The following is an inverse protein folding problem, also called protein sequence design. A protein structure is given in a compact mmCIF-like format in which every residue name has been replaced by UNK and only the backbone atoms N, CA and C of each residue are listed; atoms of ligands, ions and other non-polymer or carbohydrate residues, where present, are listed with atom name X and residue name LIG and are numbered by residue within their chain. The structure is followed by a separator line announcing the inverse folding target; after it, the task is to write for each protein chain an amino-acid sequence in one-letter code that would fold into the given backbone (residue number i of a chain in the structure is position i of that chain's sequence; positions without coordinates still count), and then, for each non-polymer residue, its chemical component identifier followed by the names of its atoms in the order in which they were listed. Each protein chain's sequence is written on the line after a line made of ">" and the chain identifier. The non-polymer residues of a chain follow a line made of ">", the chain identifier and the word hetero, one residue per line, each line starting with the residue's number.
data_IF_731660970437
#
_entry.id   IF_731660970437
#
_cell.length_a   1.000
_cell.length_b   1.000
_cell.length_c   1.000
_cell.angle_alpha   90.00
_cell.angle_beta   90.00
_cell.angle_gamma   90.00
#
_symmetry.space_group_name_H-M   'P 1'
#
loop_
_entity.id
_entity.type
_entity.pdbx_description
1 polymer ?
#
# COMPACT_ATOMS: atom_id res chain seq x y z
N UNK A 1 64.65 -19.95 -15.26
CA UNK A 1 63.87 -19.14 -14.59
C UNK A 1 62.87 -20.55 -13.98
N UNK A 2 62.71 -20.58 -12.29
CA UNK A 2 61.87 -20.95 -11.38
C UNK A 2 60.43 -21.46 -12.50
N UNK A 3 59.21 -22.19 -12.50
CA UNK A 3 57.82 -21.74 -12.99
C UNK A 3 57.10 -21.65 -11.41
N UNK A 4 56.80 -19.85 -11.43
CA UNK A 4 56.21 -19.68 -10.40
C UNK A 4 54.78 -20.22 -9.97
N UNK A 5 53.69 -20.80 -11.27
CA UNK A 5 52.75 -21.37 -10.98
C UNK A 5 52.78 -22.91 -11.42
N UNK A 6 51.90 -23.94 -10.77
CA UNK A 6 51.88 -25.55 -11.20
C UNK A 6 50.68 -24.75 -12.71
N UNK A 7 50.50 -25.73 -13.17
CA UNK A 7 50.19 -26.05 -14.87
C UNK A 7 48.14 -26.30 -14.44
N UNK A 8 48.07 -27.08 -13.06
CA UNK A 8 46.62 -26.68 -12.49
C UNK A 8 46.20 -25.23 -12.48
N UNK A 9 47.03 -23.82 -12.10
CA UNK A 9 46.88 -22.81 -11.87
C UNK A 9 46.17 -22.03 -13.49
N UNK A 10 46.11 -22.76 -14.53
CA UNK A 10 45.81 -22.31 -16.13
C UNK A 10 43.85 -22.46 -16.03
N UNK A 11 43.48 -23.18 -14.84
CA UNK A 11 42.01 -23.77 -14.36
C UNK A 11 41.94 -22.50 -13.31
N UNK A 12 42.42 -21.67 -12.95
CA UNK A 12 42.15 -21.12 -11.25
C UNK A 12 41.20 -19.89 -12.33
N UNK A 13 41.87 -18.96 -13.48
CA UNK A 13 41.30 -17.61 -14.25
C UNK A 13 39.63 -18.27 -14.45
N UNK A 14 39.68 -19.33 -15.44
CA UNK A 14 38.86 -19.63 -16.25
C UNK A 14 37.20 -19.97 -15.09
N UNK A 15 38.10 -20.58 -13.80
CA UNK A 15 37.26 -20.92 -13.32
C UNK A 15 36.23 -19.85 -12.34
N UNK A 16 37.06 -18.74 -11.94
CA UNK A 16 36.78 -17.88 -11.31
C UNK A 16 36.12 -16.92 -12.70
N UNK A 17 36.51 -17.01 -13.47
CA UNK A 17 35.15 -15.80 -14.76
C UNK A 17 34.52 -16.42 -14.71
N UNK A 18 33.88 -18.05 -14.95
CA UNK A 18 32.96 -18.66 -15.28
C UNK A 18 31.97 -18.66 -13.73
N UNK A 19 32.41 -18.91 -13.11
CA UNK A 19 32.07 -18.16 -11.34
C UNK A 19 31.12 -17.56 -11.12
N UNK A 20 31.87 -15.86 -11.36
CA UNK A 20 31.65 -14.72 -11.46
C UNK A 20 30.60 -14.25 -12.27
N UNK A 21 30.52 -15.12 -13.34
CA UNK A 21 29.60 -14.70 -14.70
C UNK A 21 27.91 -15.11 -13.90
N UNK A 22 28.75 -16.48 -13.54
CA UNK A 22 26.97 -17.57 -13.13
C UNK A 22 26.57 -16.88 -11.57
N UNK A 23 27.78 -16.59 -11.02
CA UNK A 23 27.15 -15.86 -9.38
C UNK A 23 26.64 -14.52 -9.88
N UNK A 24 26.88 -13.89 -10.57
CA UNK A 24 26.05 -12.59 -11.28
C UNK A 24 25.37 -12.45 -11.53
N UNK A 25 24.94 -13.38 -12.74
CA UNK A 25 23.78 -13.76 -12.82
C UNK A 25 22.57 -14.16 -12.48
N UNK A 26 22.98 -15.12 -11.38
CA UNK A 26 21.94 -15.64 -10.17
C UNK A 26 21.59 -14.20 -9.35
N UNK A 27 22.53 -13.48 -8.85
CA UNK A 27 22.11 -12.37 -7.94
C UNK A 27 21.69 -11.67 -8.50
N UNK A 28 21.84 -11.44 -10.02
CA UNK A 28 20.38 -10.12 -10.72
C UNK A 28 19.34 -10.86 -10.34
N UNK A 29 18.97 -12.01 -10.97
CA UNK A 29 17.85 -12.58 -10.93
C UNK A 29 17.29 -12.89 -9.59
N UNK A 30 17.63 -13.01 -8.32
CA UNK A 30 17.27 -12.82 -7.12
C UNK A 30 16.56 -11.88 -6.55
N UNK A 31 18.18 -10.77 -6.67
CA UNK A 31 17.56 -9.31 -6.43
C UNK A 31 16.16 -8.73 -7.32
N UNK A 32 15.98 -9.33 -8.71
CA UNK A 32 15.23 -8.51 -9.55
C UNK A 32 13.37 -9.51 -8.87
N UNK A 33 13.37 -11.02 -8.32
CA UNK A 33 12.47 -11.30 -8.23
C UNK A 33 12.35 -10.69 -6.30
N UNK A 34 12.93 -10.97 -5.51
CA UNK A 34 12.55 -10.57 -4.14
C UNK A 34 12.47 -9.13 -4.23
N UNK A 35 12.81 -8.27 -5.08
CA UNK A 35 12.66 -7.28 -4.96
C UNK A 35 11.39 -6.77 -5.59
N UNK A 36 10.60 -7.38 -6.65
CA UNK A 36 9.78 -7.13 -7.32
C UNK A 36 8.21 -6.53 -6.76
N UNK A 37 7.23 -6.21 -6.96
CA UNK A 37 6.23 -5.30 -6.38
C UNK A 37 5.66 -6.34 -5.33
N UNK A 38 5.24 -7.60 -5.68
CA UNK A 38 4.65 -8.65 -5.11
C UNK A 38 5.12 -9.10 -3.75
N UNK A 39 6.77 -8.57 -3.54
CA UNK A 39 7.31 -8.80 -2.31
C UNK A 39 7.04 -7.79 -1.22
N UNK A 40 6.71 -6.72 -1.84
CA UNK A 40 6.06 -5.08 -1.06
C UNK A 40 4.83 -5.02 -0.62
N UNK A 41 4.52 -3.85 0.31
CA UNK A 41 3.34 -3.66 0.36
C UNK A 41 1.90 -3.81 -1.16
N UNK A 42 2.26 -4.44 -1.57
CA UNK A 42 0.98 -4.95 -2.91
C UNK A 42 0.59 -5.74 -1.93
N UNK A 43 -1.00 -5.67 -1.95
CA UNK A 43 -2.15 -6.38 -1.15
C UNK A 43 -2.25 -6.00 -0.36
N UNK A 44 -1.53 -5.20 0.98
CA UNK A 44 -1.82 -4.94 2.35
C UNK A 44 -2.94 -4.57 2.58
N UNK A 45 -3.38 -5.69 3.24
CA UNK A 45 -4.80 -5.12 3.71
C UNK A 45 -4.90 -5.30 5.82
N UNK A 46 -4.77 -4.07 6.37
CA UNK A 46 -4.79 -4.35 7.73
C UNK A 46 -6.28 -4.79 8.18
N UNK A 47 -6.85 -5.07 9.10
CA UNK A 47 -7.52 -4.95 9.76
C UNK A 47 -8.20 -3.54 10.15
N UNK A 48 -9.34 -3.32 9.51
CA UNK A 48 -9.56 -2.01 9.96
C UNK A 48 -10.96 -2.07 10.97
N UNK A 49 -10.71 -0.78 11.65
CA UNK A 49 -11.65 -0.43 13.00
C UNK A 49 -12.97 -1.19 13.16
N UNK A 50 -13.50 -0.75 11.68
CA UNK A 50 -14.82 -0.60 10.88
C UNK A 50 -14.57 -1.37 10.16
N UNK A 51 -15.57 -2.65 9.79
CA UNK A 51 -15.40 -3.43 8.65
C UNK A 51 -16.01 -2.66 6.99
N UNK A 52 -15.10 -1.86 6.71
CA UNK A 52 -16.22 -0.55 5.39
C UNK A 52 -15.72 -1.47 3.95
N UNK A 53 -16.59 -1.64 3.31
CA UNK A 53 -16.89 -2.42 2.11
C UNK A 53 -16.86 -1.36 1.04
N UNK A 54 -15.80 -1.01 0.32
CA UNK A 54 -15.74 -0.15 -0.98
C UNK A 54 -16.47 -0.97 -1.91
N UNK A 55 -16.79 -2.14 -1.95
CA UNK A 55 -17.30 -2.73 -3.19
C UNK A 55 -18.74 -2.65 -2.98
N UNK A 56 -19.30 -2.53 -1.78
CA UNK A 56 -20.49 -2.38 -0.94
C UNK A 56 -21.19 -0.81 -1.88
N UNK A 57 -20.26 0.20 -1.32
CA UNK A 57 -20.69 1.80 -1.25
C UNK A 57 -20.65 1.96 -2.72
N UNK A 58 -19.09 2.17 -3.51
CA UNK A 58 -18.79 2.84 -4.29
C UNK A 58 -19.33 1.39 -5.94
N UNK A 59 -19.46 0.25 -5.20
CA UNK A 59 -19.67 -0.56 -5.96
C UNK A 59 -21.06 -1.01 -6.66
N UNK A 60 -21.96 -1.13 -5.49
CA UNK A 60 -23.28 -1.84 -5.89
C UNK A 60 -24.28 -0.56 -5.34
N UNK A 61 -23.92 0.13 -4.67
CA UNK A 61 -24.69 1.32 -4.41
C UNK A 61 -24.28 2.78 -5.51
N UNK A 62 -23.40 2.38 -6.06
CA UNK A 62 -22.70 3.19 -6.92
C UNK A 62 -22.40 4.74 -6.80
N UNK A 63 -21.96 4.83 -5.20
CA UNK A 63 -21.71 5.99 -4.47
C UNK A 63 -20.29 6.51 -4.87
N UNK A 64 -20.13 8.05 -5.67
CA UNK A 64 -19.51 8.91 -5.93
C UNK A 64 -18.28 8.61 -4.84
N UNK A 65 -16.79 8.48 -5.62
CA UNK A 65 -15.44 8.45 -4.53
C UNK A 65 -15.85 9.79 -3.62
N UNK A 66 -16.26 11.17 -4.25
CA UNK A 66 -15.88 12.53 -4.06
C UNK A 66 -16.80 12.88 -2.68
N UNK A 67 -18.24 11.59 -2.68
CA UNK A 67 -18.87 11.53 -1.51
C UNK A 67 -18.44 11.94 -0.18
N UNK A 68 -17.12 11.10 0.06
CA UNK A 68 -16.66 10.44 1.30
C UNK A 68 -15.06 11.31 1.49
N UNK A 69 -14.35 11.30 -0.28
CA UNK A 69 -13.26 11.63 0.05
C UNK A 69 -13.19 12.89 -0.71
N UNK A 70 -14.28 14.11 -0.17
CA UNK A 70 -14.57 15.09 -0.81
C UNK A 70 -13.57 16.43 -1.35
N UNK A 71 -12.34 16.39 -0.23
CA UNK A 71 -11.12 17.45 -0.66
C UNK A 71 -10.25 17.02 -1.48
N UNK A 72 -10.30 15.54 -2.36
CA UNK A 72 -9.47 15.04 -3.62
C UNK A 72 -9.48 15.80 -4.53
N UNK A 73 -9.97 16.94 -5.03
CA UNK A 73 -10.18 17.63 -5.81
C UNK A 73 -9.41 19.22 -5.84
N UNK A 74 -9.20 19.19 -4.15
CA UNK A 74 -9.46 20.98 -3.93
C UNK A 74 -7.98 20.79 -3.34
N UNK A 75 -7.19 20.01 -2.69
CA UNK A 75 -6.22 19.44 -1.53
C UNK A 75 -5.52 18.29 -2.16
N UNK A 76 -4.18 18.64 -1.66
CA UNK A 76 -2.74 17.82 -1.56
C UNK A 76 -2.81 16.31 -1.05
N UNK A 77 -3.92 16.23 -0.22
CA UNK A 77 -4.38 14.89 0.44
C UNK A 77 -5.65 14.85 0.57
N UNK A 78 -5.95 13.34 -0.11
CA UNK A 78 -7.64 12.64 -0.38
C UNK A 78 -7.66 12.85 1.60
N UNK A 79 -8.98 13.48 2.17
CA UNK A 79 -9.36 12.97 3.44
C UNK A 79 -9.81 11.62 3.59
N UNK A 80 -9.79 11.06 4.66
CA UNK A 80 -10.94 10.15 5.03
C UNK A 80 -11.92 10.58 5.91
N UNK A 81 -13.33 10.35 5.46
CA UNK A 81 -14.44 11.03 6.07
C UNK A 81 -14.40 10.70 7.32
N UNK A 82 -14.90 12.40 8.13
CA UNK A 82 -15.05 12.14 9.18
C UNK A 82 -16.47 11.35 9.62
N UNK A 83 -16.82 11.02 10.71
CA UNK A 83 -17.58 10.15 11.42
C UNK A 83 -19.44 10.40 10.47
N UNK A 84 -19.99 11.96 10.64
CA UNK A 84 -20.49 12.46 10.20
C UNK A 84 -21.14 11.68 8.74
N UNK A 85 -20.21 11.76 8.00
CA UNK A 85 -20.66 11.21 6.76
C UNK A 85 -21.29 9.75 6.54
N UNK A 86 -20.92 9.01 7.51
CA UNK A 86 -21.05 8.00 7.73
C UNK A 86 -22.70 7.61 8.68
N UNK A 87 -23.17 8.68 9.12
CA UNK A 87 -24.19 8.78 9.95
C UNK A 87 -24.99 9.59 9.25
N UNK A 88 -25.01 10.26 8.23
CA UNK A 88 -25.90 10.86 7.02
C UNK A 88 -27.11 9.40 6.55
N UNK A 89 -26.68 8.48 6.57
CA UNK A 89 -27.49 7.02 5.79
C UNK A 89 -27.38 6.39 7.07
N UNK A 90 -26.79 5.94 8.14
CA UNK A 90 -26.46 4.91 9.41
C UNK A 90 -27.42 5.52 10.59
N UNK A 91 -27.89 6.54 10.53
CA UNK A 91 -28.55 6.91 11.43
C UNK A 91 -30.12 6.12 11.16
N UNK A 92 -29.84 5.91 9.87
CA UNK A 92 -32.00 5.30 9.77
C UNK A 92 -31.49 4.25 9.19
N UNK A 93 -30.29 3.35 8.26
CA UNK A 93 -29.47 2.57 7.40
C UNK A 93 -29.40 1.68 8.18
N UNK A 94 -29.66 0.03 8.50
CA UNK A 94 -28.67 -0.51 9.58
C UNK A 94 -28.46 0.06 11.09
N UNK A 95 -29.18 0.91 11.46
CA UNK A 95 -28.79 1.26 12.42
C UNK A 95 -28.34 0.55 13.66
N UNK A 96 -29.24 -0.64 13.69
CA UNK A 96 -29.23 -1.66 14.62
C UNK A 96 -27.76 -2.70 14.69
N UNK A 97 -26.99 -2.99 13.27
CA UNK A 97 -25.64 -3.50 12.96
C UNK A 97 -24.93 -3.80 13.70
N UNK A 98 -24.47 -4.67 14.42
CA UNK A 98 -23.30 -4.75 15.05
C UNK A 98 -22.16 -4.54 14.22
N UNK A 99 -21.87 -4.31 12.69
CA UNK A 99 -20.43 -4.20 12.48
C UNK A 99 -20.86 -2.30 12.48
N UNK A 100 -21.82 -1.91 12.52
CA UNK A 100 -22.08 0.09 12.99
C UNK A 100 -21.58 0.37 14.33
N UNK A 101 -21.02 -0.75 15.25
CA UNK A 101 -20.97 -0.35 16.58
C UNK A 101 -20.11 0.51 17.08
N UNK A 102 -18.73 0.78 16.54
CA UNK A 102 -17.44 1.63 16.42
C UNK A 102 -18.01 3.21 15.69
N UNK A 103 -19.20 3.24 14.44
CA UNK A 103 -19.43 4.40 14.06
C UNK A 103 -20.20 4.76 14.98
N UNK A 104 -21.01 3.63 15.69
CA UNK A 104 -22.13 4.42 16.81
C UNK A 104 -21.13 5.30 18.11
N UNK A 105 -20.39 4.57 17.93
CA UNK A 105 -19.15 4.72 19.50
C UNK A 105 -18.45 5.85 19.22
N UNK A 106 -18.16 6.53 18.03
CA UNK A 106 -17.33 7.52 17.53
C UNK A 106 -18.40 8.58 17.46
N UNK A 107 -19.47 8.36 17.22
CA UNK A 107 -20.61 9.60 16.56
C UNK A 107 -21.15 10.25 18.12
N UNK A 108 -21.18 9.44 19.42
CA UNK A 108 -21.79 9.76 20.50
C UNK A 108 -21.05 10.85 21.66
N UNK A 109 -20.03 10.29 21.82
CA UNK A 109 -18.70 11.22 22.23
C UNK A 109 -17.72 12.16 21.44
N UNK A 110 -17.96 12.10 20.25
CA UNK A 110 -17.10 13.08 19.01
C UNK A 110 -16.18 12.25 18.99
N UNK A 111 -15.71 10.95 19.67
CA UNK A 111 -14.13 10.44 19.16
C UNK A 111 -13.92 10.10 17.74
N UNK A 112 -13.16 10.92 16.80
CA UNK A 112 -13.03 9.95 15.77
C UNK A 112 -12.28 8.52 15.74
N UNK A 113 -12.43 7.93 14.54
CA UNK A 113 -12.21 6.28 14.24
C UNK A 113 -11.20 6.59 13.61
N UNK A 114 -10.14 5.79 14.67
CA UNK A 114 -8.82 5.49 14.20
C UNK A 114 -8.38 4.52 13.44
N UNK A 115 -8.52 4.99 11.69
CA UNK A 115 -8.39 4.12 10.85
C UNK A 115 -6.48 3.63 10.39
N UNK A 116 -6.47 2.29 10.15
CA UNK A 116 -5.23 1.92 9.49
C UNK A 116 -4.92 2.29 8.06
N UNK A 117 -4.00 3.54 7.61
CA UNK A 117 -3.58 3.61 6.60
C UNK A 117 -2.89 3.19 5.66
N UNK A 118 -3.35 2.59 5.01
CA UNK A 118 -2.88 1.40 3.84
C UNK A 118 -1.90 2.35 2.89
N UNK A 119 -2.41 3.44 2.31
CA UNK A 119 -1.05 3.66 1.22
C UNK A 119 -0.56 5.02 1.89
N UNK A 120 0.91 5.00 2.36
CA UNK A 120 1.76 5.73 3.20
C UNK A 120 2.95 5.64 2.51
N UNK A 121 3.22 7.30 1.88
CA UNK A 121 4.66 7.48 1.80
C UNK A 121 5.68 8.11 2.52
N UNK A 122 6.81 8.26 2.58
CA UNK A 122 7.50 8.73 3.39
C UNK A 122 7.74 9.99 3.54
N UNK A 123 7.53 10.48 4.74
CA UNK A 123 7.41 12.06 5.04
C UNK A 123 8.00 13.26 4.32
N UNK A 124 9.10 12.75 3.16
CA UNK A 124 10.35 13.58 2.84
C UNK A 124 9.28 13.53 1.18
N UNK A 125 8.55 12.89 0.86
CA UNK A 125 8.52 12.69 -0.45
C UNK A 125 6.49 12.84 -0.29
N UNK A 126 6.78 14.31 -0.90
CA UNK A 126 5.04 15.02 -1.23
C UNK A 126 4.46 14.60 -2.32
N UNK A 127 3.20 14.46 -2.14
CA UNK A 127 2.03 14.02 -3.11
C UNK A 127 0.90 14.69 -2.94
N UNK A 128 0.36 15.05 -4.47
CA UNK A 128 -0.95 15.99 -3.98
C UNK A 128 -2.18 15.62 -5.17
N UNK A 129 -3.18 15.33 -4.26
CA UNK A 129 -4.11 14.86 -5.11
C UNK A 129 -4.81 15.97 -6.16
N UNK A 130 -5.12 16.82 -6.00
CA UNK A 130 -5.71 18.07 -6.42
C UNK A 130 -5.11 18.49 -8.32
N UNK A 131 -3.82 17.95 -7.80
CA UNK A 131 -3.12 18.53 -9.60
C UNK A 131 -3.15 17.37 -10.55
N UNK A 132 -3.52 16.18 -9.74
CA UNK A 132 -3.34 14.84 -10.69
C UNK A 132 -5.43 14.46 -10.39
N UNK A 133 -6.22 15.03 -9.93
CA UNK A 133 -7.22 14.56 -10.58
C UNK A 133 -7.93 15.65 -11.46
N UNK A 134 -7.54 17.17 -11.15
CA UNK A 134 -8.00 18.30 -12.32
C UNK A 134 -6.87 18.32 -13.10
N UNK A 135 -6.06 17.11 -13.76
CA UNK A 135 -5.51 17.39 -15.16
C UNK A 135 -5.65 16.80 -16.17
#
# INVERSE_FOLDING_TARGET
>A
MAQIFPKKANMLPVLSLVGALLGGVVLIFLVWYFFSPEFTTVGYQPEQPVEYSHRLHAGQLGMDCRYCHNWVENASHANVPPTQTCMNCHSQVKEQSLKLLKVRQSWAPGEPIEWVKVHHLPDYANFSHSVHVNS
#
